data_IF_283584944212
#
_entry.id   IF_283584944212
#
_cell.length_a   1.000
_cell.length_b   1.000
_cell.length_c   1.000
_cell.angle_alpha   90.00
_cell.angle_beta   90.00
_cell.angle_gamma   90.00
#
_symmetry.space_group_name_H-M   'P 1'
#
loop_
_entity.id
_entity.type
_entity.pdbx_description
1 polymer ?
#
# COMPACT_ATOMS: atom_id res chain seq x y z
N UNK A 1 9.43 -0.53 -22.08
CA UNK A 1 9.43 -0.39 -20.80
C UNK A 1 10.06 1.03 -20.64
N UNK A 2 9.28 2.56 -20.27
CA UNK A 2 9.74 3.60 -20.26
C UNK A 2 10.09 3.68 -18.76
N UNK A 3 11.67 3.59 -19.05
CA UNK A 3 12.18 4.02 -16.83
C UNK A 3 12.31 5.32 -17.24
N UNK A 4 11.14 5.93 -16.62
CA UNK A 4 11.12 7.58 -16.50
C UNK A 4 12.18 7.87 -15.49
N UNK A 5 13.53 8.23 -16.19
CA UNK A 5 14.73 9.38 -15.34
C UNK A 5 13.37 10.23 -14.46
N UNK A 6 13.58 10.02 -13.62
CA UNK A 6 12.95 10.54 -12.21
C UNK A 6 13.59 12.05 -12.07
N UNK A 7 13.55 13.24 -12.55
CA UNK A 7 14.56 14.46 -12.26
C UNK A 7 14.32 14.92 -10.68
N UNK A 8 15.22 15.12 -10.31
CA UNK A 8 15.39 15.52 -8.57
C UNK A 8 13.98 16.12 -7.85
N UNK A 9 13.74 17.25 -8.95
CA UNK A 9 12.28 17.65 -8.71
C UNK A 9 10.64 16.87 -8.30
N UNK A 10 11.29 15.67 -9.13
CA UNK A 10 9.99 14.32 -9.39
C UNK A 10 9.98 13.65 -7.78
N UNK A 11 11.55 13.70 -7.69
CA UNK A 11 11.55 12.95 -6.37
C UNK A 11 11.09 13.35 -4.87
N UNK A 12 11.78 15.04 -5.31
CA UNK A 12 11.14 15.51 -4.50
C UNK A 12 9.80 16.08 -4.07
N UNK A 13 8.57 15.71 -5.40
CA UNK A 13 7.34 15.90 -4.97
C UNK A 13 6.63 14.44 -4.77
N UNK A 14 7.18 13.81 -5.07
CA UNK A 14 7.12 11.96 -4.88
C UNK A 14 7.31 11.80 -2.77
N UNK A 15 8.15 12.21 -2.82
CA UNK A 15 8.37 12.32 -1.39
C UNK A 15 7.48 13.21 -0.73
N UNK A 16 7.14 14.53 -0.76
CA UNK A 16 6.22 15.55 -0.39
C UNK A 16 4.81 14.50 -0.65
N UNK A 17 4.56 14.06 -1.40
CA UNK A 17 3.02 13.51 -2.02
C UNK A 17 3.58 11.59 -1.06
N UNK A 18 3.74 11.23 -0.71
CA UNK A 18 4.49 9.79 0.24
C UNK A 18 3.95 10.62 1.54
N UNK A 19 5.00 11.73 1.98
CA UNK A 19 4.32 12.43 3.27
C UNK A 19 3.30 12.72 3.69
N UNK A 20 2.50 13.18 2.79
CA UNK A 20 0.95 13.73 2.93
C UNK A 20 0.49 12.10 2.95
N UNK A 21 0.28 11.42 2.05
CA UNK A 21 -0.53 10.28 1.96
C UNK A 21 0.22 9.48 3.25
N UNK A 22 1.68 9.57 3.90
CA UNK A 22 1.80 9.05 5.19
C UNK A 22 1.03 9.23 6.64
N UNK A 23 0.60 10.94 6.92
CA UNK A 23 -0.10 11.88 7.84
C UNK A 23 -1.27 11.09 7.70
N UNK A 24 -1.55 11.31 6.48
CA UNK A 24 -3.36 10.84 6.29
C UNK A 24 -3.59 9.62 6.42
N UNK A 25 -2.97 8.47 5.87
CA UNK A 25 -2.79 7.08 5.60
C UNK A 25 -2.40 6.30 6.94
N UNK A 26 -1.83 6.89 8.19
CA UNK A 26 -1.60 6.61 9.65
C UNK A 26 -2.47 5.26 10.51
N UNK A 27 -4.04 5.44 10.00
CA UNK A 27 -4.73 4.76 10.29
C UNK A 27 -5.26 3.15 9.73
N UNK A 28 -4.19 3.70 8.40
CA UNK A 28 -4.40 2.12 7.53
C UNK A 28 -3.79 1.34 8.60
N UNK A 29 -4.53 -0.01 8.65
CA UNK A 29 -3.97 -1.12 9.04
C UNK A 29 -2.33 -1.89 8.34
N UNK A 30 -1.31 -1.72 8.54
CA UNK A 30 -0.26 -2.28 8.34
C UNK A 30 -0.77 -3.48 7.31
N UNK A 31 -1.34 -4.26 7.43
CA UNK A 31 -1.96 -5.80 6.47
C UNK A 31 -3.01 -5.06 5.47
N UNK A 32 -4.12 -4.04 5.71
CA UNK A 32 -4.18 -3.14 4.63
C UNK A 32 -2.82 -3.34 3.66
N UNK A 33 -2.24 -2.23 4.15
CA UNK A 33 -1.41 -2.34 3.11
C UNK A 33 -0.02 -3.32 2.61
N UNK A 34 -0.04 -4.57 3.00
CA UNK A 34 0.58 -5.99 2.52
C UNK A 34 -0.35 -6.04 1.93
N UNK A 35 -1.72 -6.19 2.14
CA UNK A 35 -2.64 -6.75 0.83
C UNK A 35 -2.81 -6.04 -0.22
N UNK A 36 -2.34 -5.13 -0.08
CA UNK A 36 -2.29 -3.86 -1.47
C UNK A 36 -0.72 -4.33 -2.76
N UNK A 37 0.30 -4.49 -1.57
CA UNK A 37 1.32 -4.79 -2.57
C UNK A 37 1.14 -5.68 -2.95
N UNK A 38 0.67 -6.96 -2.29
CA UNK A 38 0.83 -8.44 -2.50
C UNK A 38 -0.13 -8.73 -4.24
N UNK A 39 -1.31 -7.92 -3.95
CA UNK A 39 -1.92 -7.90 -5.13
C UNK A 39 -1.01 -7.26 -6.72
N UNK A 40 -0.54 -5.97 -5.99
CA UNK A 40 0.24 -5.26 -7.43
C UNK A 40 1.64 -6.44 -7.51
N UNK A 41 1.85 -7.40 -7.04
CA UNK A 41 2.87 -8.29 -7.38
C UNK A 41 2.13 -9.60 -7.68
N UNK A 42 1.36 -9.46 -8.15
CA UNK A 42 0.29 -10.91 -8.51
C UNK A 42 0.37 -12.34 -7.59
N UNK A 43 0.98 -11.82 -6.02
CA UNK A 43 0.56 -13.00 -4.98
C UNK A 43 -0.30 -13.11 -4.48
N UNK A 44 -1.75 -13.62 -5.88
CA UNK A 44 -2.97 -13.67 -5.23
C UNK A 44 -3.14 -14.78 -3.73
N UNK A 45 -2.79 -16.08 -3.78
CA UNK A 45 -3.22 -16.62 -2.75
C UNK A 45 -2.53 -15.93 -1.11
N UNK A 46 -1.40 -15.31 -1.17
CA UNK A 46 -0.95 -14.86 0.10
C UNK A 46 -1.32 -13.70 0.60
N UNK A 47 -1.86 -12.75 -0.71
CA UNK A 47 -3.30 -11.22 -0.61
C UNK A 47 -4.28 -12.15 0.40
N UNK A 48 -5.18 -12.97 -0.64
CA UNK A 48 -6.27 -13.88 0.27
C UNK A 48 -5.83 -13.77 1.75
N UNK A 49 -5.20 -14.60 1.85
CA UNK A 49 -4.80 -15.35 3.19
C UNK A 49 -4.58 -13.73 4.43
N UNK A 50 -3.93 -12.58 3.94
CA UNK A 50 -4.41 -11.51 4.71
C UNK A 50 -5.71 -10.98 4.52
N UNK A 51 -6.35 -11.55 3.95
CA UNK A 51 -8.32 -10.62 3.59
C UNK A 51 -8.69 -11.60 5.03
N UNK A 52 -8.36 -13.09 5.39
CA UNK A 52 -8.79 -13.38 6.59
C UNK A 52 -8.43 -13.03 7.69
N UNK A 53 -7.31 -12.36 7.69
CA UNK A 53 -6.59 -11.91 9.27
C UNK A 53 -7.45 -10.54 9.18
N UNK A 54 -7.35 -9.54 8.40
CA UNK A 54 -8.26 -8.36 8.62
C UNK A 54 -9.76 -8.63 8.64
N UNK A 55 -10.11 -9.67 8.50
CA UNK A 55 -11.48 -9.93 8.79
C UNK A 55 -12.35 -9.22 9.59
N UNK A 56 -12.69 -8.39 10.12
CA UNK A 56 -13.69 -7.80 11.45
C UNK A 56 -14.59 -9.19 11.73
N UNK A 57 -14.07 -9.40 13.38
CA UNK A 57 -14.75 -9.92 14.06
C UNK A 57 -16.18 -9.58 14.15
N UNK A 58 -17.55 -10.33 13.52
CA UNK A 58 -18.72 -9.84 13.32
C UNK A 58 -19.21 -10.86 14.95
N UNK A 59 -19.26 -10.15 15.86
CA UNK A 59 -19.89 -10.84 17.10
C UNK A 59 -21.38 -10.37 16.70
N UNK A 60 -22.31 -11.91 16.72
CA UNK A 60 -23.66 -11.75 16.44
C UNK A 60 -24.51 -12.50 17.66
#
# INVERSE_FOLDING_TARGET
MVKRRSSPDSLDSQRRQLDRCWSAECDIDPLILRRRLLYRQGHWLQARGIEQEVHPIIWH
#
